data_IF_645850549615
#
_entry.id   IF_645850549615
#
_cell.length_a   1.000
_cell.length_b   1.000
_cell.length_c   1.000
_cell.angle_alpha   90.00
_cell.angle_beta   90.00
_cell.angle_gamma   90.00
#
_symmetry.space_group_name_H-M   'P 1'
#
loop_
_entity.id
_entity.type
_entity.pdbx_description
1 polymer ?
#
# COMPACT_ATOMS: atom_id res chain seq x y z
N UNK A 1 -14.47 -5.58 3.46
CA UNK A 1 -12.91 -5.30 3.78
C UNK A 1 -12.20 -5.00 4.92
N UNK A 2 -12.00 -5.97 5.83
CA UNK A 2 -11.75 -5.87 7.42
C UNK A 2 -10.51 -5.02 7.52
N UNK A 3 -10.35 -3.79 7.75
CA UNK A 3 -9.30 -3.10 8.31
C UNK A 3 -9.83 -3.15 9.69
N UNK A 4 -8.92 -4.21 10.60
CA UNK A 4 -8.78 -4.34 11.75
C UNK A 4 -7.62 -3.18 12.15
N UNK A 5 -8.14 -1.97 12.57
CA UNK A 5 -7.55 -1.33 13.05
C UNK A 5 -6.83 -1.78 14.77
N UNK A 6 -6.42 -2.52 14.77
CA UNK A 6 -5.82 -3.12 16.16
C UNK A 6 -3.71 -2.74 15.78
N UNK A 7 -3.70 -2.40 16.49
CA UNK A 7 -1.78 -2.09 16.96
C UNK A 7 -1.36 -3.74 17.06
N UNK A 8 -1.29 -4.67 16.04
CA UNK A 8 -0.50 -5.48 15.91
C UNK A 8 0.78 -5.48 15.41
N UNK A 9 1.56 -5.79 16.72
CA UNK A 9 3.10 -5.65 16.33
C UNK A 9 3.36 -5.97 14.48
N UNK A 10 3.68 -5.06 13.50
CA UNK A 10 3.86 -5.42 12.14
C UNK A 10 5.00 -6.35 12.27
N UNK A 11 4.79 -7.65 11.31
CA UNK A 11 5.33 -8.75 11.26
C UNK A 11 7.38 -8.39 10.69
N UNK A 12 7.50 -7.20 10.10
CA UNK A 12 8.49 -6.71 9.64
C UNK A 12 8.99 -5.51 10.90
N UNK A 13 8.64 -5.34 12.40
CA UNK A 13 9.27 -5.07 13.33
C UNK A 13 9.70 -6.56 14.06
N UNK A 14 9.61 -7.25 13.59
CA UNK A 14 9.78 -9.09 13.92
C UNK A 14 11.01 -9.25 13.07
N UNK A 15 10.89 -9.26 12.17
CA UNK A 15 12.02 -10.07 11.10
C UNK A 15 13.00 -8.79 11.33
N UNK A 16 13.16 -7.21 11.60
CA UNK A 16 14.18 -6.39 12.01
C UNK A 16 14.90 -6.86 13.39
N UNK A 17 14.43 -6.78 14.22
CA UNK A 17 14.16 -8.05 15.73
C UNK A 17 15.34 -8.86 15.45
N UNK A 18 15.35 -9.63 14.88
CA UNK A 18 15.63 -11.07 14.41
C UNK A 18 17.12 -11.03 13.94
N UNK A 19 16.77 -9.96 12.59
CA UNK A 19 18.55 -9.49 12.41
C UNK A 19 18.99 -9.07 13.40
N UNK A 20 18.69 -8.20 14.21
CA UNK A 20 19.72 -7.50 15.13
C UNK A 20 20.27 -8.70 16.48
N UNK A 21 19.39 -9.31 16.61
CA UNK A 21 19.24 -10.77 17.41
C UNK A 21 20.60 -11.37 16.98
N UNK A 22 20.53 -12.13 15.82
CA UNK A 22 20.78 -13.23 15.25
C UNK A 22 22.54 -12.28 14.89
N UNK A 23 22.55 -11.33 14.06
CA UNK A 23 24.30 -10.32 14.01
C UNK A 23 24.97 -10.20 15.72
N UNK A 24 23.95 -9.83 16.80
CA UNK A 24 25.03 -10.05 17.69
C UNK A 24 25.45 -11.03 18.33
N UNK A 25 24.65 -12.11 18.16
CA UNK A 25 25.13 -13.33 18.63
C UNK A 25 26.23 -13.88 17.26
N UNK A 26 26.15 -13.83 16.69
CA UNK A 26 27.29 -14.08 15.51
C UNK A 26 28.77 -12.92 15.77
N UNK A 27 28.41 -11.72 15.56
CA UNK A 27 29.89 -10.88 16.85
C UNK A 27 30.59 -11.41 17.68
N UNK A 28 29.76 -12.04 18.50
CA UNK A 28 30.42 -12.97 19.48
C UNK A 28 31.29 -14.24 19.34
N UNK A 29 30.45 -15.17 18.20
CA UNK A 29 31.38 -16.85 18.06
C UNK A 29 31.14 -16.63 15.81
N UNK A 30 31.69 -16.27 15.43
CA UNK A 30 31.05 -15.49 14.01
C UNK A 30 31.20 -17.45 13.43
N UNK A 31 32.19 -18.37 13.51
CA UNK A 31 32.29 -19.32 12.72
C UNK A 31 31.37 -20.66 13.83
N UNK A 32 30.70 -20.14 15.00
CA UNK A 32 30.34 -21.11 15.75
C UNK A 32 28.67 -20.88 15.29
N UNK A 33 28.07 -19.38 15.07
CA UNK A 33 26.91 -18.97 14.94
C UNK A 33 26.68 -19.23 13.55
N UNK A 34 27.34 -19.43 12.39
CA UNK A 34 27.39 -19.51 11.07
C UNK A 34 27.20 -21.16 11.22
N UNK A 35 28.23 -21.56 11.32
CA UNK A 35 27.95 -23.33 11.49
C UNK A 35 26.99 -23.71 11.85
N UNK A 36 25.91 -23.11 12.59
CA UNK A 36 24.73 -23.36 13.30
C UNK A 36 23.50 -22.74 12.77
N UNK A 37 23.82 -21.71 12.09
CA UNK A 37 22.76 -21.16 11.69
C UNK A 37 22.13 -21.47 10.24
N UNK A 38 23.55 -21.82 9.18
CA UNK A 38 23.61 -22.05 8.06
C UNK A 38 22.53 -23.24 7.65
N UNK A 39 22.01 -22.71 6.20
CA UNK A 39 21.73 -23.75 5.61
C UNK A 39 22.00 -25.37 5.14
N UNK A 40 22.27 -26.10 5.68
CA UNK A 40 22.63 -27.36 5.00
C UNK A 40 22.11 -28.61 5.50
N UNK A 41 21.55 -28.95 3.69
CA UNK A 41 20.83 -30.02 3.45
C UNK A 41 20.99 -31.44 4.45
N UNK A 42 22.35 -31.79 4.59
CA UNK A 42 22.80 -33.23 5.40
C UNK A 42 22.37 -32.99 6.81
N UNK A 43 22.17 -31.41 7.44
CA UNK A 43 22.31 -31.27 8.89
C UNK A 43 20.46 -30.92 9.11
N UNK A 44 19.74 -30.78 7.92
CA UNK A 44 18.06 -30.23 7.91
C UNK A 44 17.69 -32.16 8.02
N UNK A 45 18.83 -32.92 6.96
CA UNK A 45 18.16 -34.19 7.20
C UNK A 45 18.48 -35.26 8.22
N UNK A 46 19.38 -34.82 8.91
CA UNK A 46 19.98 -35.06 10.44
C UNK A 46 18.77 -34.78 11.48
N UNK A 47 18.11 -33.75 11.13
CA UNK A 47 17.04 -33.06 11.91
C UNK A 47 17.22 -32.38 12.48
N UNK A 48 18.13 -31.17 11.95
CA UNK A 48 18.00 -29.86 12.20
C UNK A 48 17.55 -29.07 11.19
N UNK A 49 16.16 -28.93 11.76
CA UNK A 49 14.89 -28.08 10.73
C UNK A 49 15.35 -27.02 10.95
N UNK A 50 15.31 -26.03 11.82
CA UNK A 50 15.38 -24.73 12.19
C UNK A 50 16.43 -24.37 10.69
N UNK A 51 17.51 -25.22 10.78
CA UNK A 51 18.22 -23.94 9.71
C UNK A 51 17.26 -23.68 8.48
N UNK A 52 16.21 -24.33 7.82
CA UNK A 52 15.44 -24.01 7.00
C UNK A 52 14.65 -22.50 7.10
N UNK A 53 14.98 -21.93 8.00
CA UNK A 53 14.76 -20.92 8.42
C UNK A 53 16.06 -19.46 9.01
N UNK A 54 16.54 -20.22 10.00
CA UNK A 54 17.53 -19.13 10.40
C UNK A 54 18.16 -19.00 9.44
N UNK A 55 18.74 -19.57 8.25
CA UNK A 55 20.06 -18.67 7.78
C UNK A 55 19.56 -17.99 7.05
N UNK A 56 18.42 -17.01 7.24
CA UNK A 56 17.93 -15.83 6.61
C UNK A 56 18.22 -15.13 7.28
N UNK A 57 19.29 -15.09 8.78
CA UNK A 57 19.22 -14.17 9.77
C UNK A 57 21.00 -13.76 9.84
N UNK A 58 21.54 -14.99 9.29
CA UNK A 58 23.12 -15.26 9.29
C UNK A 58 23.06 -13.84 8.89
N UNK A 59 24.62 -13.37 8.82
CA UNK A 59 25.96 -12.34 8.14
C UNK A 59 27.05 -13.13 7.76
N UNK A 60 27.86 -12.98 6.97
CA UNK A 60 28.93 -14.10 6.49
C UNK A 60 30.06 -12.80 7.18
N UNK A 61 30.47 -12.55 8.43
CA UNK A 61 31.12 -11.73 9.14
C UNK A 61 30.73 -10.56 10.06
N UNK A 62 31.58 -10.04 10.67
CA UNK A 62 31.22 -8.86 12.00
C UNK A 62 32.46 -7.50 11.92
N UNK A 63 32.48 -7.32 10.62
CA UNK A 63 33.69 -6.14 10.11
C UNK A 63 32.45 -4.92 10.04
N UNK A 64 32.99 -3.68 9.81
CA UNK A 64 32.50 -2.70 9.35
C UNK A 64 31.96 -2.88 8.62
N UNK A 65 32.15 -3.45 7.01
CA UNK A 65 31.52 -3.45 6.29
C UNK A 65 30.47 -4.42 6.32
N UNK A 66 30.36 -5.06 7.16
CA UNK A 66 29.04 -5.51 7.41
C UNK A 66 28.17 -5.70 8.50
N UNK A 67 28.42 -4.45 9.29
CA UNK A 67 27.62 -3.55 9.51
C UNK A 67 26.87 -2.83 9.05
N UNK A 68 27.20 -2.06 8.02
CA UNK A 68 27.29 -1.28 6.74
C UNK A 68 25.81 -2.06 6.28
N UNK A 69 26.18 -3.31 5.94
CA UNK A 69 25.28 -4.24 4.99
C UNK A 69 23.99 -4.28 6.11
N UNK A 70 24.20 -4.76 7.04
CA UNK A 70 22.90 -5.10 8.14
C UNK A 70 22.37 -3.73 8.27
N UNK A 71 22.73 -2.70 8.34
CA UNK A 71 21.93 -1.27 8.29
C UNK A 71 21.29 -1.36 7.00
N UNK A 72 21.68 -1.06 6.22
CA UNK A 72 21.69 -1.11 4.18
C UNK A 72 20.22 -2.05 4.33
N UNK A 73 20.42 -3.56 5.27
CA UNK A 73 19.42 -4.16 4.73
C UNK A 73 18.07 -4.37 5.67
N UNK A 74 18.53 -4.04 7.03
CA UNK A 74 17.65 -3.57 7.37
C UNK A 74 16.58 -2.35 7.16
N UNK A 75 17.32 -0.84 6.59
CA UNK A 75 16.36 -0.02 6.14
C UNK A 75 15.63 -0.57 5.00
N UNK A 76 16.44 -1.03 4.10
CA UNK A 76 15.82 -2.06 2.58
C UNK A 76 14.43 -2.57 3.33
N UNK A 77 14.15 -3.42 4.32
CA UNK A 77 13.26 -4.45 4.73
C UNK A 77 12.43 -3.48 5.66
N UNK A 78 12.84 -2.84 6.05
CA UNK A 78 11.58 -1.56 6.97
C UNK A 78 11.00 -0.98 5.43
N UNK A 79 11.70 0.00 4.92
CA UNK A 79 10.49 0.34 3.73
C UNK A 79 9.88 -0.45 2.66
N UNK A 80 10.60 -1.63 1.97
CA UNK A 80 9.92 -2.56 1.39
C UNK A 80 9.11 -3.48 1.81
N UNK A 81 9.34 -3.97 3.07
CA UNK A 81 8.15 -4.83 3.80
C UNK A 81 7.47 -3.73 4.83
N UNK A 82 7.21 -2.54 5.03
CA UNK A 82 5.99 -1.97 5.57
C UNK A 82 5.16 -1.83 4.57
N UNK A 83 5.50 -1.30 3.45
CA UNK A 83 5.17 -1.27 2.41
C UNK A 83 4.05 -2.54 2.17
N UNK A 84 4.52 -3.41 1.95
CA UNK A 84 4.25 -4.95 1.12
C UNK A 84 3.07 -5.46 2.77
N UNK A 85 3.47 -5.23 3.58
CA UNK A 85 2.50 -5.31 4.74
C UNK A 85 1.55 -4.43 5.02
N UNK A 86 1.92 -2.86 4.74
CA UNK A 86 0.23 -2.89 4.66
C UNK A 86 -0.45 -2.34 3.55
N UNK A 87 0.23 -2.89 2.63
CA UNK A 87 -1.25 -2.81 1.12
C UNK A 87 -1.52 -4.26 0.94
N UNK A 88 -1.36 -5.49 2.08
CA UNK A 88 -1.44 -7.08 1.77
C UNK A 88 -2.12 -7.63 3.03
N UNK A 89 -1.68 -6.71 3.72
CA UNK A 89 -1.86 -7.26 5.54
C UNK A 89 -0.85 -8.44 5.50
N UNK A 90 -0.32 -8.79 7.34
CA UNK A 90 0.56 -9.68 8.05
C UNK A 90 0.39 -10.99 7.37
N UNK A 91 -0.31 -11.49 7.08
CA UNK A 91 -0.60 -12.79 6.90
C UNK A 91 -0.20 -12.71 5.24
N UNK A 92 -0.56 -12.21 4.27
CA UNK A 92 0.26 -12.28 3.06
C UNK A 92 1.72 -11.94 3.00
N UNK A 93 2.36 -11.62 3.97
CA UNK A 93 3.39 -10.50 4.02
C UNK A 93 4.36 -11.88 5.02
N UNK A 94 3.93 -12.50 5.73
CA UNK A 94 4.40 -13.54 6.48
C UNK A 94 4.66 -15.09 5.12
N UNK A 95 3.50 -14.93 4.94
CA UNK A 95 3.33 -16.20 3.57
C UNK A 95 4.33 -15.94 2.30
N UNK A 96 4.68 -14.57 1.95
CA UNK A 96 5.76 -14.40 0.73
C UNK A 96 6.78 -14.68 1.13
N UNK A 97 6.96 -14.29 2.46
CA UNK A 97 8.40 -14.47 3.29
C UNK A 97 8.58 -15.89 3.29
N UNK A 98 7.69 -16.80 3.61
CA UNK A 98 8.15 -18.02 4.14
C UNK A 98 8.30 -19.07 2.85
N UNK A 99 7.53 -18.85 1.74
CA UNK A 99 7.75 -19.60 0.68
C UNK A 99 9.01 -18.74 0.50
N UNK A 100 9.06 -17.79 -0.09
CA UNK A 100 10.75 -16.93 -0.55
C UNK A 100 11.64 -17.82 0.20
N UNK A 101 11.76 -17.90 1.11
CA UNK A 101 12.83 -18.85 2.47
C UNK A 101 12.78 -19.93 1.82
N UNK A 102 11.83 -20.85 2.48
CA UNK A 102 11.58 -22.40 1.68
C UNK A 102 11.68 -22.69 0.40
N UNK A 103 11.21 -21.62 -0.78
CA UNK A 103 12.20 -21.67 -2.13
C UNK A 103 13.40 -21.76 -2.34
N UNK A 104 13.96 -20.72 -1.71
CA UNK A 104 15.12 -20.83 -1.93
C UNK A 104 16.08 -22.07 -1.28
N UNK A 105 15.95 -22.12 0.23
CA UNK A 105 16.34 -23.62 0.49
C UNK A 105 16.19 -24.42 -0.26
N UNK A 106 15.03 -24.92 -0.94
CA UNK A 106 14.33 -26.15 -1.39
C UNK A 106 15.40 -25.72 -3.02
N UNK A 107 15.94 -25.48 -3.58
CA UNK A 107 16.80 -24.70 -4.71
C UNK A 107 18.14 -25.58 -3.83
N UNK A 108 18.31 -24.82 -3.21
CA UNK A 108 19.87 -25.13 -2.41
C UNK A 108 20.13 -26.31 -1.97
N UNK A 109 18.70 -27.11 -1.82
CA UNK A 109 18.73 -28.71 -1.60
C UNK A 109 19.01 -29.40 -2.65
N UNK A 110 18.12 -29.18 -3.44
CA UNK A 110 18.48 -29.74 -5.01
C UNK A 110 20.15 -29.70 -5.63
N UNK A 111 20.31 -28.83 -5.24
CA UNK A 111 21.81 -28.51 -6.14
C UNK A 111 22.85 -28.63 -4.88
N UNK A 112 22.57 -29.09 -3.82
CA UNK A 112 23.50 -29.68 -2.84
C UNK A 112 24.68 -28.54 -2.19
N UNK A 113 24.20 -27.46 -1.86
CA UNK A 113 25.00 -26.41 -1.96
C UNK A 113 24.30 -25.35 -0.07
N UNK A 114 25.33 -24.86 0.54
CA UNK A 114 24.67 -24.30 1.61
C UNK A 114 24.54 -22.97 1.36
N UNK A 115 23.28 -22.41 1.98
CA UNK A 115 23.44 -20.91 2.58
C UNK A 115 24.03 -20.41 3.58
N UNK A 116 24.14 -19.50 3.46
CA UNK A 116 24.95 -18.48 4.40
C UNK A 116 24.54 -17.12 3.60
N UNK A 117 23.08 -16.21 3.98
CA UNK A 117 23.30 -15.21 3.84
C UNK A 117 21.77 -14.84 3.76
N UNK A 118 21.78 -13.55 4.47
CA UNK A 118 20.09 -12.84 4.10
C UNK A 118 19.75 -12.28 2.80
N UNK A 119 20.64 -11.83 2.20
CA UNK A 119 20.32 -11.37 0.16
C UNK A 119 19.41 -12.03 -0.32
N UNK A 120 19.41 -13.10 0.14
CA UNK A 120 17.92 -14.10 -1.06
C UNK A 120 16.48 -13.36 -0.84
N UNK A 121 16.13 -13.24 0.26
CA UNK A 121 14.58 -12.43 0.88
C UNK A 121 14.64 -11.43 0.06
N UNK A 122 15.93 -10.32 0.29
CA UNK A 122 15.99 -8.64 -0.17
C UNK A 122 15.64 -8.82 -1.23
N UNK A 123 16.26 -9.71 -2.29
CA UNK A 123 16.10 -9.63 -3.67
C UNK A 123 14.75 -10.17 -4.04
N UNK A 124 14.19 -10.81 -3.42
CA UNK A 124 12.56 -11.25 -3.72
C UNK A 124 11.95 -10.40 -3.18
N UNK A 125 11.97 -9.96 -1.96
CA UNK A 125 11.05 -8.29 -1.73
C UNK A 125 11.52 -7.18 -2.87
N UNK A 126 12.47 -7.54 -3.21
CA UNK A 126 12.86 -6.26 -4.19
C UNK A 126 12.21 -6.09 -5.55
N UNK A 127 12.05 -7.99 -5.62
CA UNK A 127 11.24 -7.90 -7.58
C UNK A 127 9.62 -7.81 -7.17
N UNK A 128 9.15 -8.46 -5.75
CA UNK A 128 8.01 -8.87 -5.54
C UNK A 128 7.75 -7.05 -5.42
N UNK A 129 8.05 -6.32 -4.46
CA UNK A 129 7.84 -4.41 -4.62
C UNK A 129 7.92 -4.11 -5.93
N UNK A 130 8.86 -4.20 -6.76
CA UNK A 130 8.87 -3.52 -7.76
C UNK A 130 7.90 -3.93 -8.79
N UNK A 131 7.06 -5.33 -8.84
CA UNK A 131 6.16 -5.54 -9.68
C UNK A 131 4.77 -5.03 -8.40
N UNK A 132 4.47 -4.69 -7.67
CA UNK A 132 3.77 -3.65 -6.93
C UNK A 132 3.34 -2.86 -7.16
N UNK A 133 4.74 -2.06 -6.66
CA UNK A 133 4.69 -0.09 -6.77
C UNK A 133 5.93 -0.25 -8.07
N UNK A 134 5.01 -0.09 -9.54
CA UNK A 134 6.20 0.36 -10.54
C UNK A 134 6.38 0.99 -10.70
N UNK A 135 5.88 2.47 -10.02
CA UNK A 135 5.98 4.15 -9.93
C UNK A 135 6.85 4.73 -9.12
N UNK A 136 7.11 3.60 -7.80
CA UNK A 136 8.11 4.34 -6.94
C UNK A 136 9.18 4.54 -6.88
N UNK A 137 9.77 5.57 -6.51
CA UNK A 137 11.30 6.03 -7.01
C UNK A 137 12.10 6.23 -5.15
N UNK A 138 12.95 5.44 -5.09
CA UNK A 138 14.16 5.80 -4.06
C UNK A 138 14.64 6.79 -4.26
N UNK A 139 15.10 7.22 -3.32
CA UNK A 139 16.41 8.76 -3.27
C UNK A 139 17.82 7.80 -2.95
N UNK A 140 18.59 7.41 -3.79
CA UNK A 140 20.15 6.66 -3.58
C UNK A 140 20.70 7.79 -3.23
N UNK A 141 20.92 7.68 -1.42
CA UNK A 141 22.18 8.87 -0.60
C UNK A 141 21.47 9.97 -0.94
N UNK A 142 19.87 10.14 -1.04
CA UNK A 142 19.26 11.54 -0.90
C UNK A 142 19.09 12.05 -2.37
N UNK A 143 19.92 11.90 -3.24
CA UNK A 143 19.97 12.98 -4.40
C UNK A 143 19.77 12.34 -5.46
N UNK A 144 19.72 10.84 -5.23
CA UNK A 144 19.85 10.24 -7.08
C UNK A 144 18.22 9.75 -6.89
N UNK A 145 17.21 10.16 -7.53
CA UNK A 145 15.49 9.73 -7.73
C UNK A 145 15.69 8.37 -8.92
N UNK A 146 15.73 7.43 -8.83
CA UNK A 146 16.17 6.17 -8.78
C UNK A 146 14.82 4.91 -9.27
N UNK A 147 14.32 4.90 -9.95
CA UNK A 147 12.77 3.75 -10.21
C UNK A 147 12.58 2.63 -9.34
N UNK A 148 12.09 1.76 -8.68
CA UNK A 148 12.46 0.71 -8.58
C UNK A 148 12.29 -0.54 -9.67
N UNK A 149 11.67 -0.02 -10.12
CA UNK A 149 11.79 -0.91 -11.97
C UNK A 149 13.50 -1.59 -11.67
N UNK A 150 13.85 -0.07 -12.11
CA UNK A 150 15.59 0.45 -12.62
C UNK A 150 16.78 -1.10 -11.41
N UNK A 151 16.02 0.03 -10.44
CA UNK A 151 16.45 -1.14 -9.96
C UNK A 151 16.84 -2.76 -9.57
N UNK A 152 15.33 -2.94 -9.38
CA UNK A 152 15.26 -4.56 -9.92
C UNK A 152 15.50 -5.06 -11.32
N UNK A 153 15.77 -4.47 -12.26
CA UNK A 153 16.48 -5.00 -13.08
C UNK A 153 17.89 -5.11 -13.39
N UNK A 154 18.35 -4.01 -12.29
CA UNK A 154 19.78 -4.34 -11.88
C UNK A 154 20.42 -5.18 -11.33
N UNK A 155 19.47 -4.94 -10.50
CA UNK A 155 19.76 -6.28 -9.17
C UNK A 155 19.51 -7.89 -10.14
N UNK A 156 18.46 -7.94 -10.75
CA UNK A 156 18.44 -9.22 -11.87
C UNK A 156 19.85 -9.76 -12.47
N UNK A 157 19.89 -8.62 -12.89
CA UNK A 157 21.52 -9.07 -14.33
C UNK A 157 22.38 -9.28 -13.62
N UNK A 158 22.49 -8.46 -12.25
CA UNK A 158 23.83 -8.85 -11.61
C UNK A 158 23.60 -10.31 -10.80
N UNK A 159 22.54 -10.85 -10.34
CA UNK A 159 22.69 -12.64 -10.03
C UNK A 159 22.42 -13.18 -11.30
N UNK A 160 21.98 -12.65 -12.86
CA UNK A 160 22.23 -13.52 -13.93
C UNK A 160 23.80 -13.48 -13.79
N UNK A 161 24.58 -12.39 -13.81
CA UNK A 161 25.91 -12.13 -14.25
C UNK A 161 26.38 -13.53 -13.44
N UNK A 162 26.06 -13.02 -11.70
CA UNK A 162 26.69 -13.96 -10.86
C UNK A 162 26.66 -15.68 -11.23
N UNK A 163 25.58 -16.05 -11.74
CA UNK A 163 25.35 -17.36 -12.38
C UNK A 163 26.20 -17.69 -12.94
N UNK A 164 26.27 -16.62 -14.38
CA UNK A 164 27.45 -17.18 -15.69
C UNK A 164 28.61 -17.09 -15.17
N UNK A 165 29.14 -16.38 -13.87
CA UNK A 165 30.52 -16.37 -12.89
C UNK A 165 30.91 -17.78 -12.16
N UNK A 166 29.58 -18.85 -12.14
CA UNK A 166 29.85 -19.90 -11.42
C UNK A 166 29.53 -19.87 -10.05
N UNK A 167 28.50 -18.84 -9.80
CA UNK A 167 27.85 -18.80 -8.69
C UNK A 167 26.52 -19.06 -8.70
N UNK A 168 27.03 -20.53 -8.39
CA UNK A 168 25.42 -21.41 -8.19
C UNK A 168 24.44 -21.08 -6.85
N UNK A 169 24.34 -20.40 -5.74
CA UNK A 169 24.24 -19.71 -4.53
C UNK A 169 23.04 -18.98 -5.57
N UNK A 170 23.39 -18.33 -6.34
CA UNK A 170 22.43 -17.16 -6.93
C UNK A 170 21.00 -17.73 -7.62
N UNK A 171 21.54 -18.98 -8.41
CA UNK A 171 19.80 -20.09 -8.69
C UNK A 171 19.41 -20.18 -7.50
N UNK A 172 19.71 -20.57 -6.22
CA UNK A 172 18.62 -20.24 -4.84
C UNK A 172 17.98 -18.92 -4.56
N UNK A 173 18.57 -18.15 -4.65
CA UNK A 173 18.16 -16.86 -4.78
C UNK A 173 16.76 -16.67 -5.82
N UNK A 174 17.22 -17.01 -6.87
CA UNK A 174 16.20 -16.81 -8.53
C UNK A 174 15.16 -17.50 -7.72
N UNK A 175 15.39 -19.21 -7.45
CA UNK A 175 14.37 -19.50 -7.33
C UNK A 175 13.68 -19.29 -6.08
N UNK A 176 13.91 -18.98 -5.29
CA UNK A 176 12.91 -17.93 -3.61
C UNK A 176 12.12 -16.89 -4.37
N UNK A 177 13.03 -16.47 -5.09
CA UNK A 177 12.51 -14.90 -5.97
C UNK A 177 10.53 -15.66 -6.78
N UNK A 178 11.50 -16.29 -7.72
CA UNK A 178 10.65 -16.86 -8.48
C UNK A 178 9.21 -17.77 -8.08
N UNK A 179 9.24 -18.16 -6.29
CA UNK A 179 8.15 -19.07 -5.44
C UNK A 179 7.54 -18.04 -5.07
N UNK A 180 7.89 -16.82 -4.63
CA UNK A 180 7.65 -15.92 -4.31
C UNK A 180 6.51 -14.75 -4.74
N UNK A 181 6.95 -14.13 -6.57
CA UNK A 181 6.83 -14.07 -7.30
C UNK A 181 5.66 -14.85 -8.09
N UNK A 182 5.47 -16.18 -8.02
CA UNK A 182 4.05 -17.07 -8.53
C UNK A 182 2.96 -16.39 -7.54
N UNK A 183 3.37 -16.66 -6.22
CA UNK A 183 2.68 -16.48 -5.19
C UNK A 183 1.90 -15.11 -5.42
N UNK A 184 2.71 -14.60 -5.42
CA UNK A 184 2.08 -12.65 -5.82
C UNK A 184 1.32 -12.66 -6.80
N UNK A 185 1.43 -13.09 -8.08
CA UNK A 185 0.57 -12.98 -9.32
C UNK A 185 -0.30 -13.85 -8.88
N UNK A 186 -0.64 -14.95 -8.25
CA UNK A 186 -2.04 -15.86 -7.95
C UNK A 186 -3.14 -14.88 -7.30
N UNK A 187 -2.11 -14.18 -6.34
CA UNK A 187 -3.18 -13.13 -4.87
C UNK A 187 -3.53 -12.40 -6.69
N UNK A 188 -3.01 -11.48 -7.34
CA UNK A 188 -3.25 -10.88 -7.54
C UNK A 188 -4.70 -11.57 -9.20
N UNK A 189 -4.33 -12.45 -9.39
CA UNK A 189 -5.13 -12.93 -10.32
C UNK A 189 -6.63 -13.61 -9.47
N UNK A 190 -6.73 -14.00 -8.67
CA UNK A 190 -7.59 -14.21 -7.61
C UNK A 190 -8.53 -13.26 -7.57
N UNK A 191 -8.26 -12.11 -7.56
CA UNK A 191 -8.66 -10.83 -7.12
C UNK A 191 -8.95 -10.45 -8.55
N UNK A 192 -8.82 -10.75 -9.31
CA UNK A 192 -9.22 -10.47 -10.55
C UNK A 192 -10.80 -11.42 -10.94
N UNK A 193 -10.34 -12.73 -10.28
CA UNK A 193 -10.85 -14.15 -10.52
C UNK A 193 -12.57 -13.48 -9.95
N UNK A 194 -12.24 -13.39 -8.45
CA UNK A 194 -13.38 -13.23 -8.08
C UNK A 194 -14.67 -11.85 -8.27
N UNK A 195 -13.61 -10.84 -8.49
CA UNK A 195 -14.24 -9.89 -9.25
C UNK A 195 -14.86 -10.52 -10.48
N UNK A 196 -14.70 -10.88 -11.34
CA UNK A 196 -14.86 -11.63 -12.97
C UNK A 196 -16.08 -12.97 -12.64
N UNK A 197 -16.40 -13.59 -11.50
CA UNK A 197 -17.46 -14.91 -11.25
C UNK A 197 -18.33 -14.62 -9.97
N UNK A 198 -17.97 -13.50 -9.08
CA UNK A 198 -19.05 -12.49 -8.39
C UNK A 198 -19.97 -11.71 -9.16
N UNK A 199 -19.63 -11.40 -10.13
CA UNK A 199 -20.23 -10.96 -11.14
C UNK A 199 -21.41 -11.50 -11.86
N UNK A 200 -22.11 -12.22 -11.73
CA UNK A 200 -23.26 -12.42 -11.72
C UNK A 200 -23.56 -11.09 -12.35
N UNK A 201 -24.02 -10.87 -13.35
CA UNK A 201 -24.48 -9.57 -14.18
C UNK A 201 -25.56 -8.63 -13.75
N UNK A 202 -24.97 -8.26 -12.11
CA UNK A 202 -25.74 -7.30 -11.90
C UNK A 202 -25.51 -6.54 -13.27
N UNK A 203 -26.79 -6.19 -13.76
CA UNK A 203 -27.01 -5.68 -14.65
C UNK A 203 -26.50 -3.82 -13.98
N UNK A 204 -25.28 -3.85 -13.94
CA UNK A 204 -24.82 -2.72 -13.40
C UNK A 204 -25.51 -1.72 -14.30
N UNK A 205 -26.34 -0.32 -13.20
CA UNK A 205 -27.41 0.38 -14.00
C UNK A 205 -26.48 1.60 -14.53
N UNK A 206 -25.20 1.58 -14.31
CA UNK A 206 -24.28 2.71 -14.24
C UNK A 206 -23.10 2.53 -15.12
N UNK A 207 -22.82 1.40 -15.62
CA UNK A 207 -21.75 1.39 -17.52
C UNK A 207 -22.46 2.52 -18.53
N UNK A 208 -22.18 3.43 -18.77
CA UNK A 208 -22.51 4.98 -19.60
C UNK A 208 -22.16 3.79 -20.96
N UNK A 209 -23.14 2.81 -21.89
CA UNK A 209 -23.34 2.60 -23.10
C UNK A 209 -22.52 3.43 -24.04
N UNK A 210 -22.06 3.53 -24.83
CA UNK A 210 -21.73 4.39 -25.97
C UNK A 210 -23.17 4.97 -26.20
N UNK A 211 -23.54 5.94 -25.66
CA UNK A 211 -24.71 6.87 -26.14
C UNK A 211 -25.96 7.13 -25.18
N UNK A 212 -26.10 6.47 -23.94
CA UNK A 212 -26.65 6.97 -22.56
C UNK A 212 -26.58 8.05 -22.17
N UNK A 213 -27.01 9.39 -22.13
CA UNK A 213 -26.92 10.23 -21.28
C UNK A 213 -27.04 9.95 -19.83
N UNK A 214 -26.13 10.14 -19.16
CA UNK A 214 -25.67 10.05 -17.44
C UNK A 214 -26.57 10.70 -16.68
N UNK A 215 -27.86 10.50 -16.52
CA UNK A 215 -28.97 11.58 -16.16
C UNK A 215 -28.67 11.72 -14.91
N UNK A 216 -28.13 11.23 -14.07
CA UNK A 216 -27.01 11.84 -12.54
C UNK A 216 -26.29 12.40 -12.26
N UNK A 217 -24.97 12.53 -13.30
CA UNK A 217 -24.49 13.53 -13.79
C UNK A 217 -24.80 14.59 -14.07
N UNK A 218 -25.36 14.73 -15.03
CA UNK A 218 -26.41 16.09 -15.50
C UNK A 218 -26.85 16.89 -13.88
N UNK A 219 -28.04 15.77 -13.45
CA UNK A 219 -28.54 16.53 -12.42
C UNK A 219 -28.03 17.25 -11.06
N UNK A 220 -27.32 16.55 -10.61
CA UNK A 220 -26.07 16.52 -10.02
C UNK A 220 -24.92 17.80 -10.67
N UNK A 221 -24.72 18.01 -11.56
CA UNK A 221 -24.20 19.24 -12.34
C UNK A 221 -24.61 20.48 -12.33
N UNK A 222 -26.25 20.55 -12.21
CA UNK A 222 -27.05 21.80 -12.45
C UNK A 222 -26.99 21.79 -11.10
N UNK A 223 -27.24 21.19 -9.68
CA UNK A 223 -27.04 21.64 -8.69
C UNK A 223 -25.73 21.88 -7.91
N UNK A 224 -25.05 21.60 -8.72
CA UNK A 224 -23.58 22.26 -8.52
C UNK A 224 -23.61 23.89 -8.32
N UNK A 225 -24.32 24.20 -9.66
CA UNK A 225 -24.29 25.27 -10.23
C UNK A 225 -24.73 25.99 -9.50
N UNK A 226 -26.03 25.87 -8.91
CA UNK A 226 -27.31 26.45 -8.44
C UNK A 226 -26.72 26.16 -6.84
N UNK A 227 -26.30 25.27 -6.14
CA UNK A 227 -25.41 25.49 -4.97
C UNK A 227 -24.15 26.45 -4.72
N UNK A 228 -23.17 26.72 -6.33
CA UNK A 228 -22.39 27.77 -6.00
C UNK A 228 -23.14 29.20 -6.35
N UNK A 229 -24.24 29.50 -7.29
CA UNK A 229 -24.84 30.31 -7.09
C UNK A 229 -25.62 30.83 -5.73
N UNK A 230 -26.05 29.86 -4.91
CA UNK A 230 -26.49 29.95 -4.00
C UNK A 230 -25.86 30.78 -2.57
N UNK A 231 -24.62 29.87 -2.74
CA UNK A 231 -23.60 30.86 -2.00
C UNK A 231 -22.67 32.31 -1.86
N UNK A 232 -22.82 32.31 -3.18
CA UNK A 232 -22.29 33.33 -4.10
C UNK A 232 -23.08 34.54 -3.82
N UNK A 233 -24.60 34.72 -3.82
CA UNK A 233 -25.18 35.53 -4.45
C UNK A 233 -27.06 35.28 -3.66
N UNK A 234 -27.28 34.02 -2.57
CA UNK A 234 -28.14 33.93 -2.41
C UNK A 234 -28.19 34.24 -0.99
N UNK A 235 -30.01 35.10 -0.67
CA UNK A 235 -30.65 35.22 0.56
C UNK A 235 -30.58 34.22 1.55
N UNK A 236 -30.60 34.01 2.38
CA UNK A 236 -30.78 33.11 3.69
C UNK A 236 -32.52 31.89 3.13
N UNK A 237 -33.42 33.12 3.18
CA UNK A 237 -34.51 32.36 2.05
C UNK A 237 -34.64 32.02 0.75
N UNK A 238 -33.45 31.56 0.18
CA UNK A 238 -32.87 31.09 -0.95
C UNK A 238 -32.41 29.47 -0.24
N UNK A 239 -31.14 30.02 0.66
CA UNK A 239 -30.42 29.07 0.98
C UNK A 239 -31.00 28.02 1.84
N UNK A 240 -32.37 28.29 2.73
CA UNK A 240 -33.14 27.62 2.96
C UNK A 240 -34.18 26.42 1.89
N UNK A 241 -34.76 27.05 1.05
CA UNK A 241 -35.19 26.53 -0.41
C UNK A 241 -34.80 25.47 -0.53
N UNK A 242 -33.01 25.58 -0.95
CA UNK A 242 -31.85 24.67 -1.62
C UNK A 242 -31.83 23.77 -0.02
N UNK A 243 -31.37 23.95 0.67
CA UNK A 243 -31.53 22.78 1.88
C UNK A 243 -32.30 21.85 1.86
N UNK A 244 -33.78 22.81 2.06
CA UNK A 244 -35.25 21.82 2.19
C UNK A 244 -35.29 21.15 0.66
N UNK A 245 -34.76 20.95 -0.39
CA UNK A 245 -35.04 20.82 -1.87
C UNK A 245 -33.79 19.62 -1.59
N UNK A 246 -32.23 19.38 -1.39
CA UNK A 246 -31.46 18.56 -1.45
C UNK A 246 -32.13 17.40 -0.04
N UNK A 247 -32.16 17.82 0.44
CA UNK A 247 -32.95 16.91 2.07
C UNK A 247 -33.93 16.33 1.54
N UNK A 248 -35.12 16.73 0.81
CA UNK A 248 -35.57 15.83 0.40
C UNK A 248 -35.67 14.35 -1.10
N UNK A 249 -34.72 14.82 -1.40
CA UNK A 249 -33.92 14.42 -2.30
C UNK A 249 -32.61 13.35 -2.12
N UNK A 250 -32.71 13.08 -0.75
CA UNK A 250 -31.42 12.46 0.26
C UNK A 250 -32.01 11.00 -0.12
N UNK A 251 -31.01 10.32 -0.48
CA UNK A 251 -31.07 8.87 -0.67
C UNK A 251 -31.30 8.26 0.90
N UNK A 252 -32.02 7.45 1.79
CA UNK A 252 -31.55 6.56 2.35
C UNK A 252 -30.63 5.49 2.82
N UNK A 253 -29.69 5.54 3.62
CA UNK A 253 -28.93 4.74 3.72
C UNK A 253 -27.45 5.03 2.86
N UNK A 254 -27.16 6.11 2.28
CA UNK A 254 -26.19 6.41 1.76
C UNK A 254 -25.10 6.88 2.54
N UNK A 255 -23.82 6.51 2.46
CA UNK A 255 -22.68 7.16 3.45
C UNK A 255 -22.27 8.37 2.53
N UNK A 256 -22.18 9.48 3.15
CA UNK A 256 -21.62 10.78 2.95
C UNK A 256 -20.12 10.82 3.22
N UNK A 257 -19.71 11.80 2.82
CA UNK A 257 -18.61 12.30 3.30
C UNK A 257 -18.32 13.04 3.91
N UNK A 258 -17.49 13.32 5.31
CA UNK A 258 -17.01 14.52 5.67
C UNK A 258 -17.10 16.20 5.09
N UNK A 259 -18.10 17.21 5.68
CA UNK A 259 -18.32 17.97 5.42
C UNK A 259 -17.02 18.95 4.84
N UNK A 260 -16.09 18.41 4.97
CA UNK A 260 -14.30 19.41 4.56
C UNK A 260 -14.28 18.42 3.46
N UNK A 261 -14.86 17.26 3.00
CA UNK A 261 -14.06 16.55 1.61
C UNK A 261 -14.80 17.02 0.50
N UNK A 262 -16.56 17.50 0.81
CA UNK A 262 -17.08 18.46 -0.22
C UNK A 262 -16.76 19.38 -1.07
N UNK A 263 -16.62 19.34 -1.95
CA UNK A 263 -15.81 20.51 -3.10
C UNK A 263 -16.55 20.90 -3.97
N UNK A 264 -17.50 22.30 -3.70
CA UNK A 264 -18.75 22.63 -4.93
C UNK A 264 -18.02 22.74 -6.10
N UNK A 265 -16.23 22.92 -6.23
CA UNK A 265 -15.49 23.33 -7.60
C UNK A 265 -14.92 22.22 -7.87
N UNK A 266 -15.25 20.72 -7.38
CA UNK A 266 -14.44 19.57 -7.94
C UNK A 266 -14.96 18.96 -9.27
N UNK A 267 -14.03 19.11 -10.35
CA UNK A 267 -14.52 19.05 -11.28
C UNK A 267 -13.42 17.18 -11.49
N UNK A 268 -13.98 16.81 -10.87
CA UNK A 268 -12.86 14.76 -10.99
C UNK A 268 -14.48 14.58 -11.26
N UNK A 269 -15.34 15.06 -11.60
CA UNK A 269 -16.62 13.74 -11.97
C UNK A 269 -16.94 13.02 -10.54
N UNK A 270 -16.30 12.96 -9.59
CA UNK A 270 -16.94 11.84 -8.50
C UNK A 270 -18.07 12.41 -7.94
N UNK A 271 -17.63 13.56 -7.27
CA UNK A 271 -19.18 14.15 -6.50
C UNK A 271 -20.21 14.34 -7.62
N UNK A 272 -19.66 14.39 -8.79
CA UNK A 272 -21.59 14.30 -9.96
C UNK A 272 -21.83 13.34 -9.72
N UNK A 273 -21.22 11.95 -9.73
CA UNK A 273 -22.06 10.76 -9.92
C UNK A 273 -21.91 9.90 -8.79
N UNK A 274 -21.98 10.77 -7.75
CA UNK A 274 -22.73 10.15 -5.98
C UNK A 274 -24.22 10.53 -5.67
N UNK A 275 -24.79 9.67 -5.18
CA UNK A 275 -25.70 8.85 -4.49
C UNK A 275 -26.34 10.27 -3.26
N UNK A 276 -25.25 10.33 -2.63
CA UNK A 276 -24.73 11.26 -1.40
C UNK A 276 -24.92 12.60 -1.59
N UNK A 277 -24.88 13.08 -3.28
CA UNK A 277 -24.39 14.53 -3.22
C UNK A 277 -25.96 15.49 -2.78
N UNK A 278 -26.89 15.31 -2.57
CA UNK A 278 -27.75 15.87 -1.87
C UNK A 278 -27.52 16.16 -0.67
N UNK A 279 -27.27 15.24 0.32
CA UNK A 279 -27.37 16.10 1.69
C UNK A 279 -25.42 16.16 2.02
N UNK A 280 -24.93 15.89 1.21
CA UNK A 280 -23.63 16.50 1.17
C UNK A 280 -23.57 18.13 1.00
N UNK A 281 -24.21 18.36 -0.27
CA UNK A 281 -24.69 19.82 -0.48
C UNK A 281 -25.98 20.80 0.58
N UNK A 282 -26.88 20.04 1.15
CA UNK A 282 -27.76 20.34 2.08
C UNK A 282 -26.56 20.66 3.08
N UNK A 283 -25.60 20.05 3.80
CA UNK A 283 -24.63 20.20 4.84
C UNK A 283 -23.71 21.49 4.63
N UNK A 284 -23.24 21.47 3.13
CA UNK A 284 -22.75 22.04 2.78
C UNK A 284 -22.86 23.68 2.81
N UNK A 285 -24.07 23.65 2.08
CA UNK A 285 -25.24 25.30 1.97
C UNK A 285 -25.36 25.88 3.56
N UNK A 286 -25.49 24.74 5.01
CA UNK A 286 -25.54 25.38 6.16
C UNK A 286 -24.66 25.11 6.76
N UNK A 287 -23.48 24.91 6.56
CA UNK A 287 -21.94 25.07 6.95
C UNK A 287 -21.42 26.43 6.72
N UNK A 288 -21.52 27.06 5.67
CA UNK A 288 -21.16 27.55 4.90
C UNK A 288 -22.27 29.18 4.27
N UNK A 289 -22.98 29.03 5.25
CA UNK A 289 -24.20 30.43 5.36
C UNK A 289 -23.37 31.69 5.18
N UNK A 290 -23.53 32.77 3.99
CA UNK A 290 -23.10 34.22 4.48
C UNK A 290 -23.81 34.80 5.27
N UNK A 291 -22.98 35.08 6.51
CA UNK A 291 -23.63 35.72 7.48
C UNK A 291 -23.81 36.85 7.20
N UNK A 292 -25.27 37.42 6.58
CA UNK A 292 -26.10 38.47 6.29
C UNK A 292 -25.88 39.62 7.71
N UNK A 293 -25.26 40.82 7.34
CA UNK A 293 -25.07 42.23 8.10
C UNK A 293 -26.07 42.53 8.54
N UNK A 294 -26.54 42.18 9.92
CA UNK A 294 -28.08 42.75 10.37
C UNK A 294 -27.67 44.43 9.82
N UNK A 295 -28.94 45.18 8.98
CA UNK A 295 -29.09 46.36 8.56
C UNK A 295 -28.78 47.15 9.89
N UNK A 296 -27.94 48.25 9.84
CA UNK A 296 -27.68 48.98 10.78
C UNK A 296 -29.11 49.95 11.53
N UNK A 297 -29.22 49.55 12.49
CA UNK A 297 -30.18 50.76 13.26
C UNK A 297 -30.24 51.68 12.39
N UNK A 298 -31.61 51.93 11.84
CA UNK A 298 -31.86 53.25 11.41
C UNK A 298 -31.47 54.39 12.68
N UNK A 299 -31.11 55.33 12.48
CA UNK A 299 -30.72 56.34 13.70
C UNK A 299 -32.04 56.91 13.95
N UNK A 300 -32.79 56.92 14.95
CA UNK A 300 -33.98 57.80 15.15
C UNK A 300 -33.64 59.15 14.90
N UNK A 301 -34.32 59.48 13.80
CA UNK A 301 -34.12 61.21 14.02
C UNK A 301 -34.26 62.26 15.54
N UNK A 302 -33.19 61.98 16.08
CA UNK A 302 -33.60 63.66 17.34
C UNK A 302 -34.65 64.54 16.44
N UNK A 303 -35.64 64.69 16.77
CA UNK A 303 -36.48 66.08 16.54
C UNK A 303 -36.58 66.88 17.93
N UNK A 304 -35.86 68.05 17.78
CA UNK A 304 -35.68 69.19 19.07
C UNK A 304 -36.72 69.92 18.37
N UNK A 305 -37.35 70.42 19.61
CA UNK A 305 -38.19 71.78 19.55
C UNK A 305 -37.91 72.66 20.78
#
# INVERSE_FOLDING_TARGET
MFRSRGENLRFVYVLLFLNIAFFLLEHQDPEKYARLFAFDWTSVRAGEVWRLVTYQFTQAGSGLLEMLSLFVTMLLLYMMGSALEEEWGTFHFVTLFALSTLGSAGVAALLGIPLLNTYFVYFTLLFVYAAAFPQQTFYLFGAVPVRVRVLAFFSLAVLVYGILRGGVANLAALGGAAVAYIYYLSQRMSVRFVVTTEAEPVEDPEQPRAGRIDTTAMHNAARFAAVKQALASGSDAEIDRMVAQCERDVVAGVNVCPPADYKPDNVDGYCIRCEGFAECAARHLRANRPVTKAPAPLAEGVTSS
#
